data_IF_958060408591
#
_entry.id   IF_958060408591
#
_cell.length_a   1.000
_cell.length_b   1.000
_cell.length_c   1.000
_cell.angle_alpha   90.00
_cell.angle_beta   90.00
_cell.angle_gamma   90.00
#
_symmetry.space_group_name_H-M   'P 1'
#
loop_
_entity.id
_entity.type
_entity.pdbx_description
1 polymer ?
#
# COMPACT_ATOMS: atom_id res chain seq x y z
N UNK A 1 -33.30 22.06 17.76
CA UNK A 1 -33.49 21.22 17.44
C UNK A 1 -32.03 20.45 17.17
N UNK A 2 -31.75 19.85 18.35
CA UNK A 2 -30.00 18.79 18.52
C UNK A 2 -30.34 17.65 17.45
N UNK A 3 -29.75 18.08 16.36
CA UNK A 3 -29.24 16.81 15.39
C UNK A 3 -28.19 15.83 15.97
N UNK A 4 -28.73 15.11 17.28
CA UNK A 4 -27.85 13.63 17.14
C UNK A 4 -27.17 13.30 16.06
N UNK A 5 -26.43 13.44 16.23
CA UNK A 5 -24.75 12.42 15.09
C UNK A 5 -25.00 11.05 16.18
N UNK A 6 -25.22 10.34 15.32
CA UNK A 6 -24.92 9.01 15.29
C UNK A 6 -23.64 8.32 15.89
N UNK A 7 -23.16 8.41 16.80
CA UNK A 7 -21.81 7.58 16.03
C UNK A 7 -21.33 6.52 15.85
N UNK A 8 -21.45 6.46 14.66
CA UNK A 8 -21.09 5.24 14.02
C UNK A 8 -20.13 4.53 14.24
N UNK A 9 -20.28 3.88 15.12
CA UNK A 9 -19.48 2.45 15.63
C UNK A 9 -18.12 2.23 14.75
N UNK A 10 -16.95 2.79 14.98
CA UNK A 10 -15.51 3.04 14.33
C UNK A 10 -15.41 1.22 14.42
N UNK A 11 -15.20 0.65 13.29
CA UNK A 11 -15.28 -0.91 12.22
C UNK A 11 -13.70 -0.92 12.62
N UNK A 12 -13.20 -2.12 13.28
CA UNK A 12 -11.85 -1.91 12.86
C UNK A 12 -11.41 -2.27 11.40
N UNK A 13 -12.32 -2.99 10.46
CA UNK A 13 -12.29 -2.26 9.22
C UNK A 13 -12.16 -1.28 8.18
N UNK A 14 -12.87 -0.36 8.92
CA UNK A 14 -12.20 0.94 8.71
C UNK A 14 -10.64 1.44 9.20
N UNK A 15 -10.38 0.91 10.05
CA UNK A 15 -8.64 1.12 10.57
C UNK A 15 -8.23 0.45 9.43
N UNK A 16 -8.53 -0.88 8.61
CA UNK A 16 -7.60 -0.93 8.27
C UNK A 16 -7.80 -0.62 6.44
N UNK A 17 -8.89 -0.10 6.17
CA UNK A 17 -9.76 0.47 4.67
C UNK A 17 -8.32 1.73 4.96
N UNK A 18 -8.29 2.73 5.62
CA UNK A 18 -8.02 3.88 5.58
C UNK A 18 -6.12 3.38 5.48
N UNK A 19 -5.78 2.41 6.72
CA UNK A 19 -4.73 1.92 6.57
C UNK A 19 -4.02 1.53 5.46
N UNK A 20 -4.85 0.52 4.85
CA UNK A 20 -4.30 0.32 3.22
C UNK A 20 -3.94 1.83 2.04
N UNK A 21 -4.99 2.70 2.06
CA UNK A 21 -4.84 4.31 1.23
C UNK A 21 -3.62 4.30 1.72
N UNK A 22 -3.00 4.35 2.94
CA UNK A 22 -1.73 5.24 3.27
C UNK A 22 -0.54 4.82 2.92
N UNK A 23 -0.65 3.51 3.18
CA UNK A 23 0.27 2.78 2.47
C UNK A 23 0.70 2.91 0.92
N UNK A 24 0.24 2.79 0.45
CA UNK A 24 -0.19 3.03 -0.78
C UNK A 24 0.27 4.37 -1.25
N UNK A 25 -0.45 5.52 -0.53
CA UNK A 25 -0.05 6.87 -1.06
C UNK A 25 1.12 7.23 -0.68
N UNK A 26 1.62 6.99 0.35
CA UNK A 26 3.33 6.40 0.62
C UNK A 26 4.26 6.12 -0.27
N UNK A 27 3.87 4.57 -0.22
CA UNK A 27 5.06 4.20 -1.40
C UNK A 27 4.83 4.82 -3.00
N UNK A 28 3.65 5.37 -2.98
CA UNK A 28 3.74 6.47 -4.86
C UNK A 28 4.07 7.74 -4.62
N UNK A 29 4.72 8.37 -3.83
CA UNK A 29 4.79 9.41 -3.82
C UNK A 29 3.65 10.52 -2.97
N UNK A 30 2.42 9.84 -2.95
CA UNK A 30 1.70 10.96 -2.33
C UNK A 30 1.32 11.40 -0.85
N UNK A 31 1.79 11.95 -0.23
CA UNK A 31 1.84 12.74 1.39
C UNK A 31 0.56 12.43 1.93
N UNK A 32 0.14 11.69 2.90
CA UNK A 32 -0.94 11.59 3.36
C UNK A 32 -1.10 13.45 3.70
N UNK A 33 -2.34 14.18 4.00
CA UNK A 33 -2.36 15.37 4.65
C UNK A 33 -2.89 14.94 5.91
N UNK A 34 -4.16 14.25 6.37
CA UNK A 34 -4.69 13.80 7.37
C UNK A 34 -6.15 12.56 7.09
N UNK A 35 -5.99 11.79 8.05
CA UNK A 35 -6.47 10.83 7.99
C UNK A 35 -7.38 10.58 9.12
N UNK A 36 -8.95 10.63 9.44
CA UNK A 36 -9.57 10.52 10.45
C UNK A 36 -10.78 9.15 9.97
N UNK A 37 -11.25 7.90 10.69
CA UNK A 37 -11.43 6.80 10.98
C UNK A 37 -13.41 7.78 11.12
N UNK A 38 -13.37 8.53 11.77
CA UNK A 38 -14.61 9.66 11.53
C UNK A 38 -15.07 10.24 10.81
N UNK A 39 -14.28 10.42 9.73
CA UNK A 39 -15.04 11.16 8.73
C UNK A 39 -14.01 12.94 9.21
N UNK A 40 -14.13 13.78 8.51
CA UNK A 40 -13.98 15.28 8.34
C UNK A 40 -14.00 16.27 8.88
N UNK A 41 -14.10 17.09 9.52
CA UNK A 41 -14.65 18.27 10.12
C UNK A 41 -15.04 19.24 8.88
N UNK A 42 -15.49 20.22 9.42
CA UNK A 42 -16.12 21.46 8.84
C UNK A 42 -14.20 21.98 8.36
N UNK A 43 -13.72 22.20 9.33
CA UNK A 43 -12.02 22.86 9.22
C UNK A 43 -11.49 21.87 8.92
N UNK A 44 -11.48 20.70 8.73
CA UNK A 44 -10.78 19.62 7.93
C UNK A 44 -10.61 20.19 6.26
N UNK A 45 -12.03 20.08 6.26
CA UNK A 45 -12.13 19.88 4.73
C UNK A 45 -12.47 21.49 4.19
N UNK A 46 -11.72 22.34 4.60
CA UNK A 46 -11.21 23.54 4.46
C UNK A 46 -9.86 23.56 3.73
N UNK A 47 -9.48 22.49 4.05
CA UNK A 47 -7.73 22.17 3.58
C UNK A 47 -8.07 21.86 2.74
N UNK A 48 -9.07 21.37 1.81
CA UNK A 48 -8.70 20.81 0.84
C UNK A 48 -8.69 21.84 -0.46
N UNK A 49 -7.91 21.97 -1.46
CA UNK A 49 -7.65 22.83 -2.80
C UNK A 49 -7.00 22.20 -3.69
N UNK A 50 -6.30 22.71 -4.44
CA UNK A 50 -5.28 22.84 -5.73
C UNK A 50 -4.35 21.24 -5.28
N UNK A 51 -3.85 21.56 -4.36
CA UNK A 51 -2.64 20.70 -3.66
C UNK A 51 -3.21 19.42 -2.71
N UNK A 52 -4.24 19.50 -1.89
CA UNK A 52 -5.24 18.71 -1.04
C UNK A 52 -6.66 18.08 -1.57
N UNK A 53 -6.42 16.85 -1.77
CA UNK A 53 -8.26 16.27 -2.36
C UNK A 53 -7.80 15.04 -1.33
N UNK A 54 -9.42 14.80 -1.07
CA UNK A 54 -9.83 13.77 -0.42
C UNK A 54 -9.75 12.33 -1.54
N UNK A 55 -9.14 11.61 -1.20
CA UNK A 55 -9.25 10.30 -2.30
C UNK A 55 -10.47 9.54 -1.56
N UNK A 56 -10.56 9.34 -0.35
CA UNK A 56 -11.54 8.71 0.35
C UNK A 56 -12.68 9.22 1.16
N UNK A 57 -13.62 8.81 1.93
CA UNK A 57 -14.15 9.53 3.35
C UNK A 57 -13.41 9.58 4.42
N UNK A 58 -12.25 9.23 4.18
CA UNK A 58 -11.29 9.01 5.88
C UNK A 58 -9.89 9.27 5.39
N UNK A 59 -9.19 9.64 3.88
CA UNK A 59 -8.10 9.50 3.21
C UNK A 59 -7.82 11.33 2.95
N UNK A 60 -7.01 12.19 3.47
CA UNK A 60 -6.75 13.55 2.82
C UNK A 60 -5.20 12.84 2.33
N UNK A 61 -4.72 13.74 1.10
CA UNK A 61 -3.72 13.14 0.38
C UNK A 61 -2.82 14.73 -0.22
N UNK A 62 -1.84 15.01 -0.47
CA UNK A 62 -1.16 15.87 -0.87
C UNK A 62 -0.80 15.44 -2.67
N UNK A 63 -1.37 15.95 -3.60
CA UNK A 63 -0.52 16.06 -4.70
C UNK A 63 0.56 16.05 -4.29
N UNK A 64 1.56 15.29 -5.35
CA UNK A 64 2.91 15.56 -5.30
C UNK A 64 3.40 16.43 -6.62
N UNK A 65 4.36 16.99 -6.39
CA UNK A 65 5.45 17.76 -7.75
C UNK A 65 5.98 16.43 -8.01
N UNK A 66 4.75 16.26 -9.36
CA UNK A 66 5.27 15.22 -10.06
C UNK A 66 6.38 15.53 -10.65
N UNK A 67 7.83 14.56 -10.66
CA UNK A 67 8.84 14.69 -11.33
C UNK A 67 9.10 13.35 -11.85
N UNK A 68 8.81 12.82 -12.95
CA UNK A 68 9.16 11.47 -13.64
C UNK A 68 10.59 11.69 -13.82
N UNK A 69 11.55 10.64 -14.23
CA UNK A 69 12.30 10.71 -14.61
C UNK A 69 12.03 10.87 -16.38
N UNK A 70 13.05 11.03 -17.39
CA UNK A 70 12.58 11.04 -18.63
C UNK A 70 12.67 10.05 -19.17
N UNK A 71 11.35 9.75 -20.22
CA UNK A 71 11.14 8.56 -20.93
C UNK A 71 10.13 7.97 -20.32
N UNK A 72 9.47 8.36 -19.16
CA UNK A 72 8.32 7.83 -18.43
C UNK A 72 6.93 8.66 -19.14
N UNK A 73 5.79 8.22 -19.34
CA UNK A 73 4.75 8.95 -19.58
C UNK A 73 4.25 9.01 -18.47
N UNK A 74 4.31 10.63 -17.94
CA UNK A 74 4.32 10.27 -16.54
C UNK A 74 2.87 10.77 -16.16
N UNK A 75 1.84 10.63 -17.33
CA UNK A 75 0.29 10.61 -17.05
C UNK A 75 -0.19 8.66 -17.17
N UNK A 76 0.67 8.07 -17.73
CA UNK A 76 0.47 6.62 -17.11
C UNK A 76 0.56 6.01 -16.33
N UNK A 77 1.53 6.47 -15.91
CA UNK A 77 2.31 6.34 -14.12
C UNK A 77 1.18 6.73 -13.58
N UNK A 78 0.60 7.91 -13.21
CA UNK A 78 0.39 8.60 -12.45
C UNK A 78 -1.23 7.67 -12.50
N UNK A 79 -2.07 6.99 -13.36
CA UNK A 79 -2.94 6.39 -13.58
C UNK A 79 -2.81 5.09 -12.93
N UNK A 80 -1.98 4.66 -12.99
CA UNK A 80 -1.18 3.30 -12.42
C UNK A 80 -1.86 3.46 -10.99
N UNK A 81 -0.39 4.49 -10.37
CA UNK A 81 -0.21 5.12 -9.02
C UNK A 81 -2.21 5.04 -8.70
N UNK A 82 -2.70 5.85 -9.21
CA UNK A 82 -4.58 6.15 -8.77
C UNK A 82 -5.13 4.87 -8.96
N UNK A 83 -4.99 3.83 -9.73
CA UNK A 83 -5.69 2.83 -9.79
C UNK A 83 -5.10 1.85 -8.64
N UNK A 84 -3.88 1.99 -8.48
CA UNK A 84 -3.75 0.64 -7.10
C UNK A 84 -3.87 1.78 -6.00
N UNK A 85 -3.69 2.86 -5.55
CA UNK A 85 -4.37 3.53 -4.19
C UNK A 85 -5.72 3.81 -3.98
N UNK A 86 -6.78 3.60 -5.26
CA UNK A 86 -7.85 3.16 -4.57
C UNK A 86 -7.92 1.64 -4.29
N UNK A 87 -7.37 0.53 -5.16
CA UNK A 87 -7.71 -0.93 -4.59
C UNK A 87 -7.06 -1.28 -3.24
N UNK A 88 -6.32 -0.29 -2.68
CA UNK A 88 -5.60 -0.16 -1.61
C UNK A 88 -6.17 -0.54 -0.15
N UNK A 89 -6.83 0.64 -0.47
CA UNK A 89 -8.33 0.22 0.66
C UNK A 89 -8.83 -0.99 1.00
N UNK A 90 -9.82 -1.16 0.16
CA UNK A 90 -10.74 -2.42 -0.51
C UNK A 90 -9.91 -3.69 -0.06
N UNK A 91 -8.72 -3.83 -0.58
CA UNK A 91 -8.16 -4.96 -0.61
C UNK A 91 -7.78 -5.31 1.02
N UNK A 92 -6.68 -4.30 1.45
CA UNK A 92 -6.67 -4.56 3.14
C UNK A 92 -7.09 -4.92 3.95
N UNK A 93 -8.82 -3.75 3.58
CA UNK A 93 -10.11 -4.46 4.53
C UNK A 93 -10.52 -6.08 4.44
N UNK A 94 -10.46 -6.22 3.03
CA UNK A 94 -11.00 -7.70 2.91
C UNK A 94 -9.88 -8.60 3.20
N UNK A 95 -8.78 -8.58 3.45
CA UNK A 95 -7.47 -8.78 4.11
C UNK A 95 -7.61 -9.62 5.63
N UNK A 96 -7.86 -8.38 6.32
CA UNK A 96 -8.49 -8.38 7.90
C UNK A 96 -10.14 -9.17 7.89
N UNK A 97 -10.67 -8.91 6.95
CA UNK A 97 -11.66 -9.31 6.83
C UNK A 97 -11.86 -11.37 6.79
N UNK A 98 -10.20 -11.72 6.48
CA UNK A 98 -10.61 -13.08 5.97
C UNK A 98 -11.25 -13.26 4.42
N UNK A 99 -11.47 -12.39 3.98
CA UNK A 99 -12.22 -12.78 2.78
C UNK A 99 -11.33 -12.57 1.12
N UNK A 100 -11.64 -13.11 0.07
CA UNK A 100 -11.26 -13.55 -0.96
C UNK A 100 -11.33 -11.74 -1.50
N UNK A 101 -10.17 -11.65 -2.11
CA UNK A 101 -10.26 -10.07 -3.02
C UNK A 101 -10.02 -10.63 -4.00
N UNK A 102 -11.37 -10.26 -5.13
CA UNK A 102 -12.19 -10.54 -5.83
C UNK A 102 -12.55 -9.04 -6.53
N UNK A 103 -12.88 -9.17 -8.02
CA UNK A 103 -13.32 -7.79 -8.52
C UNK A 103 -14.88 -7.90 -7.92
N UNK A 104 -15.43 -8.43 -7.83
CA UNK A 104 -16.96 -8.44 -6.70
C UNK A 104 -16.84 -7.99 -5.77
N UNK A 105 -16.08 -8.57 -4.76
CA UNK A 105 -15.66 -7.77 -3.61
C UNK A 105 -15.32 -6.44 -3.47
N UNK A 106 -14.57 -5.95 -4.22
CA UNK A 106 -13.93 -4.68 -4.80
C UNK A 106 -14.59 -3.95 -4.96
N UNK A 107 -16.30 -4.09 -5.58
CA UNK A 107 -17.04 -3.64 -6.30
C UNK A 107 -18.07 -2.98 -5.32
N UNK A 108 -17.92 -3.67 -3.86
CA UNK A 108 -18.91 -3.35 -2.63
C UNK A 108 -18.13 -1.98 -2.63
N UNK A 109 -17.21 -1.84 -2.65
CA UNK A 109 -16.67 -0.39 -2.24
C UNK A 109 -16.94 0.77 -3.58
N UNK A 110 -17.52 1.28 -3.42
CA UNK A 110 -18.39 2.17 -4.21
C UNK A 110 -17.21 3.04 -5.56
N UNK A 111 -17.00 3.74 -4.20
CA UNK A 111 -16.03 4.96 -4.27
C UNK A 111 -15.09 4.55 -4.59
N UNK A 112 -14.04 2.98 -4.22
CA UNK A 112 -13.14 2.96 -4.56
C UNK A 112 -12.73 2.20 -5.79
N UNK A 113 -14.19 1.59 -6.36
CA UNK A 113 -14.11 0.88 -7.68
C UNK A 113 -13.90 1.89 -8.63
N UNK A 114 -14.88 3.04 -8.15
CA UNK A 114 -15.05 4.08 -9.16
C UNK A 114 -13.74 4.48 -9.98
N UNK A 115 -13.00 5.31 -8.55
CA UNK A 115 -11.92 6.01 -8.78
C UNK A 115 -10.88 4.84 -9.87
N UNK A 116 -10.45 3.12 -9.52
CA UNK A 116 -9.55 2.48 -9.79
C UNK A 116 -10.29 2.27 -11.28
N UNK A 117 -11.51 2.22 -11.73
CA UNK A 117 -11.83 1.88 -12.88
C UNK A 117 -11.91 3.29 -13.44
N UNK A 118 -11.80 4.41 -13.54
CA UNK A 118 -11.66 5.95 -14.13
C UNK A 118 -10.01 6.04 -14.33
N UNK A 119 -9.50 5.49 -13.38
CA UNK A 119 -7.68 5.14 -13.68
C UNK A 119 -7.55 4.65 -14.79
N UNK A 120 -7.98 3.17 -14.37
CA UNK A 120 -8.06 2.18 -15.41
C UNK A 120 -8.34 2.71 -16.77
N UNK A 121 -9.63 3.23 -17.31
CA UNK A 121 -9.94 3.33 -18.14
C UNK A 121 -9.09 4.46 -19.09
N UNK A 122 -8.52 5.16 -18.68
CA UNK A 122 -7.04 5.96 -19.48
C UNK A 122 -6.18 4.57 -20.23
N UNK A 123 -6.00 3.65 -18.89
CA UNK A 123 -5.06 2.33 -19.31
C UNK A 123 -5.62 1.78 -20.81
N UNK A 124 -6.91 1.37 -20.53
CA UNK A 124 -7.76 0.57 -21.20
C UNK A 124 -8.84 1.22 -21.40
N UNK A 125 -8.91 1.20 -22.76
CA UNK A 125 -10.25 1.64 -23.03
C UNK A 125 -11.53 0.75 -23.49
N UNK A 126 -10.86 -0.30 -23.63
CA UNK A 126 -12.14 -1.77 -23.82
C UNK A 126 -12.40 -2.40 -22.43
N UNK A 127 -13.88 -2.17 -22.05
CA UNK A 127 -13.97 -2.42 -20.75
C UNK A 127 -13.95 -4.18 -20.30
N UNK A 128 -13.41 -4.72 -21.20
CA UNK A 128 -13.00 -6.55 -20.79
C UNK A 128 -11.70 -6.54 -20.31
N UNK A 129 -11.11 -5.76 -21.59
CA UNK A 129 -9.25 -5.48 -20.85
C UNK A 129 -9.42 -4.37 -19.62
N UNK A 130 -9.94 -4.19 -19.10
CA UNK A 130 -9.91 -2.83 -18.23
C UNK A 130 -10.38 -4.38 -16.56
N UNK A 131 -11.42 -4.83 -17.32
CA UNK A 131 -11.70 -5.22 -15.99
C UNK A 131 -10.64 -6.58 -15.77
N UNK A 132 -9.82 -6.89 -16.63
CA UNK A 132 -8.84 -7.81 -16.62
C UNK A 132 -7.58 -7.39 -16.09
N UNK A 133 -7.62 -6.11 -16.39
CA UNK A 133 -6.16 -5.27 -16.03
C UNK A 133 -6.46 -5.19 -14.44
N UNK A 134 -7.72 -4.68 -13.81
CA UNK A 134 -8.21 -4.69 -12.53
C UNK A 134 -7.79 -5.81 -11.19
N UNK A 135 -8.34 -6.60 -11.93
CA UNK A 135 -8.27 -8.17 -11.68
C UNK A 135 -7.20 -8.38 -11.54
N UNK A 136 -6.16 -8.72 -12.47
CA UNK A 136 -4.58 -8.59 -11.91
C UNK A 136 -4.03 -7.81 -11.34
N UNK A 137 -4.29 -6.41 -10.90
CA UNK A 137 -4.34 -5.55 -9.85
C UNK A 137 -4.24 -5.88 -8.37
N UNK A 138 -5.65 -5.91 -8.16
CA UNK A 138 -6.07 -6.85 -7.28
C UNK A 138 -5.42 -7.80 -6.67
N UNK A 139 -5.26 -9.14 -7.84
CA UNK A 139 -3.93 -9.73 -7.34
C UNK A 139 -2.42 -9.81 -6.84
N UNK A 140 -1.68 -8.82 -7.37
CA UNK A 140 -0.72 -8.12 -7.36
C UNK A 140 -0.62 -7.17 -5.88
N UNK A 141 -2.04 -5.82 -6.00
CA UNK A 141 -1.95 -5.77 -4.55
C UNK A 141 -2.31 -6.65 -3.37
N UNK A 142 -3.46 -7.45 -3.11
CA UNK A 142 -3.12 -8.68 -2.42
C UNK A 142 -1.58 -9.42 -1.55
N UNK A 143 -0.81 -9.90 -3.05
CA UNK A 143 0.39 -10.33 -2.73
C UNK A 143 1.11 -8.95 -2.17
N UNK A 144 1.13 -8.09 -2.61
CA UNK A 144 2.55 -7.06 -1.52
C UNK A 144 1.61 -6.97 -0.80
N UNK A 145 0.39 -6.70 -0.14
CA UNK A 145 0.49 -5.97 1.16
C UNK A 145 0.27 -7.33 1.90
N UNK A 146 0.01 -8.64 1.84
CA UNK A 146 0.63 -10.07 2.71
C UNK A 146 1.91 -9.97 3.13
N UNK A 147 2.72 -8.96 2.69
CA UNK A 147 4.29 -9.34 2.43
C UNK A 147 4.80 -8.97 4.18
N UNK A 148 5.73 -9.60 4.54
CA UNK A 148 5.86 -9.31 6.50
C UNK A 148 6.62 -8.00 6.29
N UNK A 149 6.98 -7.27 4.89
CA UNK A 149 7.69 -5.65 5.02
C UNK A 149 6.66 -4.87 4.90
N UNK A 150 5.95 -4.66 4.14
CA UNK A 150 4.22 -4.31 4.27
C UNK A 150 3.70 -4.13 5.63
N UNK A 151 3.58 -5.37 6.00
CA UNK A 151 3.07 -5.36 7.48
C UNK A 151 3.52 -4.50 8.46
N UNK A 152 4.77 -4.20 8.29
CA UNK A 152 5.66 -3.75 9.09
C UNK A 152 5.42 -1.94 9.31
N UNK A 153 4.88 -1.81 7.71
CA UNK A 153 4.66 -0.39 8.18
C UNK A 153 2.97 -0.18 8.14
N UNK A 154 2.07 -1.01 8.32
CA UNK A 154 0.37 -1.43 8.39
C UNK A 154 0.53 -1.15 10.03
N UNK A 155 0.90 -2.02 10.65
CA UNK A 155 0.58 -2.42 12.11
C UNK A 155 0.89 -0.92 12.77
N UNK A 156 1.67 -0.32 13.35
CA UNK A 156 2.11 1.27 13.87
C UNK A 156 0.69 2.18 13.25
N UNK A 157 0.37 2.57 11.42
CA UNK A 157 -0.46 3.21 11.21
C UNK A 157 -1.99 2.30 11.89
N UNK A 158 -2.24 1.60 11.79
CA UNK A 158 -3.55 0.94 12.60
C UNK A 158 -3.90 0.62 13.67
N UNK A 159 -2.98 0.97 14.47
CA UNK A 159 -2.36 1.24 15.74
C UNK A 159 -2.56 2.59 16.78
N UNK A 160 -2.46 3.42 15.60
CA UNK A 160 -2.49 4.94 15.75
C UNK A 160 -4.02 5.36 15.75
N UNK A 161 -4.48 4.66 14.48
CA UNK A 161 -5.82 5.05 14.60
C UNK A 161 -6.54 4.35 15.09
N UNK A 162 -6.65 2.98 15.89
CA UNK A 162 -7.11 2.64 16.61
C UNK A 162 -7.03 3.31 18.07
N UNK A 163 -5.93 4.31 18.63
CA UNK A 163 -6.22 5.04 19.80
C UNK A 163 -6.72 6.35 19.61
N UNK A 164 -6.25 6.74 18.72
CA UNK A 164 -6.64 8.25 18.70
C UNK A 164 -7.49 8.58 17.43
N UNK A 165 -7.96 7.83 16.52
CA UNK A 165 -9.08 7.78 15.45
C UNK A 165 -8.85 8.82 14.50
N UNK A 166 -7.57 9.76 14.61
CA UNK A 166 -7.35 10.64 13.03
C UNK A 166 -5.71 10.11 13.59
N UNK A 167 -4.98 10.96 12.55
CA UNK A 167 -3.32 11.06 11.98
C UNK A 167 -2.93 11.99 11.14
N UNK A 168 -2.37 12.32 11.60
CA UNK A 168 -2.18 13.70 10.91
C UNK A 168 -0.78 13.34 9.87
N UNK A 169 -0.64 13.95 8.56
CA UNK A 169 0.41 13.27 7.75
C UNK A 169 2.00 13.41 8.04
N UNK A 170 2.23 14.42 9.09
CA UNK A 170 3.33 14.32 9.50
C UNK A 170 3.59 12.77 10.38
N UNK A 171 2.91 12.23 11.25
CA UNK A 171 2.83 10.89 11.97
C UNK A 171 2.88 10.11 11.41
N UNK A 172 2.09 9.94 9.65
CA UNK A 172 2.59 8.91 8.78
C UNK A 172 4.20 8.34 8.03
N UNK A 173 4.13 10.20 7.93
CA UNK A 173 5.95 10.43 6.86
C UNK A 173 6.49 9.59 7.85
N UNK A 174 6.67 10.05 9.78
CA UNK A 174 7.36 9.69 10.42
C UNK A 174 7.57 8.67 10.75
N UNK A 175 6.57 7.61 10.92
CA UNK A 175 6.72 6.45 10.75
C UNK A 175 6.97 5.50 9.35
N UNK A 176 6.99 5.55 8.36
CA UNK A 176 7.17 6.02 6.79
C UNK A 176 9.16 5.76 6.84
N UNK A 177 9.31 7.20 7.60
CA UNK A 177 10.94 6.65 7.69
C UNK A 177 11.58 6.39 8.58
N UNK A 178 11.10 6.31 9.18
CA UNK A 178 11.31 5.16 10.62
C UNK A 178 11.89 3.69 10.16
N UNK A 179 10.72 3.20 9.37
CA UNK A 179 10.51 1.73 9.05
C UNK A 179 11.82 1.86 7.86
N UNK A 180 11.31 2.78 6.99
CA UNK A 180 12.23 3.02 5.77
C UNK A 180 14.03 2.53 5.97
N UNK A 181 14.30 3.66 7.11
CA UNK A 181 15.89 3.67 7.67
C UNK A 181 16.10 2.61 8.20
N UNK A 182 15.04 1.27 9.09
CA UNK A 182 15.18 -0.13 9.95
C UNK A 182 15.04 -0.89 8.36
N UNK A 183 14.60 -0.94 7.43
CA UNK A 183 14.66 -1.53 6.05
C UNK A 183 16.47 -1.00 5.50
N UNK A 184 16.57 -0.32 5.41
CA UNK A 184 18.12 0.08 5.14
C UNK A 184 19.41 -0.19 5.81
N UNK A 185 19.28 -0.01 7.15
CA UNK A 185 20.16 -0.28 7.89
C UNK A 185 20.50 -1.83 7.81
N UNK A 186 19.35 -2.82 7.94
CA UNK A 186 18.81 -4.57 7.70
C UNK A 186 20.05 -4.63 6.30
N UNK A 187 19.29 -4.06 5.50
CA UNK A 187 20.28 -4.34 4.25
C UNK A 187 21.98 -4.07 4.07
N UNK A 188 21.95 -3.02 4.97
CA UNK A 188 24.02 -2.74 4.73
C UNK A 188 24.33 -3.43 6.43
N UNK A 189 23.76 -4.53 6.99
CA UNK A 189 24.19 -5.20 7.42
C UNK A 189 25.53 -5.89 6.50
N UNK A 190 26.29 -6.48 7.09
CA UNK A 190 27.57 -7.29 6.49
C UNK A 190 26.92 -8.97 6.84
N UNK A 191 26.24 -9.79 5.62
CA UNK A 191 25.88 -11.01 5.99
C UNK A 191 27.47 -11.53 6.86
N UNK A 192 27.15 -12.10 8.07
CA UNK A 192 28.09 -12.80 8.76
C UNK A 192 28.70 -13.96 7.83
N UNK A 193 30.01 -13.89 7.48
CA UNK A 193 30.56 -14.74 6.67
C UNK A 193 30.84 -16.18 6.61
N UNK A 194 30.87 -16.24 8.09
CA UNK A 194 30.85 -17.34 8.70
C UNK A 194 29.64 -18.34 9.17
N UNK A 195 28.58 -18.28 8.20
CA UNK A 195 27.95 -19.55 7.26
C UNK A 195 28.46 -19.56 6.08
N UNK A 196 29.56 -19.46 5.38
CA UNK A 196 30.24 -19.71 4.31
C UNK A 196 31.44 -20.17 4.96
N UNK A 197 31.99 -20.37 5.91
CA UNK A 197 32.99 -21.00 6.22
C UNK A 197 32.78 -22.64 6.63
N UNK A 198 31.47 -22.67 7.52
CA UNK A 198 31.04 -24.04 7.73
C UNK A 198 31.06 -25.09 6.54
N UNK A 199 30.74 -24.27 5.09
CA UNK A 199 30.92 -25.58 4.28
C UNK A 199 31.72 -25.73 3.48
N UNK A 200 33.59 -24.91 3.88
CA UNK A 200 34.47 -25.21 3.10
C UNK A 200 35.72 -25.81 3.25
N UNK A 201 35.22 -26.85 4.54
CA UNK A 201 35.75 -27.41 4.98
C UNK A 201 35.92 -29.06 4.76
N UNK A 202 35.01 -29.12 3.89
CA UNK A 202 34.74 -30.97 3.23
C UNK A 202 34.08 -31.40 1.94
N UNK A 203 35.61 -30.92 1.32
CA UNK A 203 35.50 -31.47 -0.19
C UNK A 203 37.43 -31.32 -0.36
N UNK A 204 37.76 -31.97 0.46
CA UNK A 204 38.93 -32.40 0.46
C UNK A 204 39.39 -34.02 0.23
N UNK A 205 37.96 -35.03 -0.11
CA UNK A 205 37.89 -36.16 -0.36
C UNK A 205 38.30 -36.25 -1.73
N UNK A 206 39.93 -36.62 -1.74
CA UNK A 206 40.00 -37.38 -2.96
C UNK A 206 39.53 -38.61 -3.63
N UNK A 207 38.89 -37.72 -4.62
CA UNK A 207 38.67 -39.53 -5.81
C UNK A 207 39.74 -39.50 -6.51
N UNK A 208 40.85 -40.30 -5.99
CA UNK A 208 41.57 -41.33 -7.18
C UNK A 208 40.70 -41.77 -8.10
N UNK A 209 40.14 -41.42 -9.56
CA UNK A 209 40.34 -42.45 -10.76
C UNK A 209 40.67 -42.43 -11.34
N UNK A 210 42.18 -43.35 -11.03
CA UNK A 210 43.02 -44.20 -11.72
C UNK A 210 42.28 -45.48 -12.70
N UNK A 211 41.98 -45.74 -13.76
CA UNK A 211 42.62 -46.70 -14.71
C UNK A 211 41.23 -47.89 -14.97
N UNK A 212 40.98 -47.72 -16.07
CA UNK A 212 40.46 -48.75 -16.86
C UNK A 212 40.07 -48.04 -18.23
N UNK A 213 41.03 -48.01 -19.37
CA UNK A 213 40.95 -48.55 -21.12
C UNK A 213 41.44 -49.58 -21.39
N UNK A 214 40.76 -50.49 -21.71
CA UNK A 214 40.87 -51.91 -22.54
C UNK A 214 42.24 -52.78 -22.26
#
# INVERSE_FOLDING_TARGET
MATTTASKEITEDRIYHTSGHALLAMNAGFPIELMSVNGFSAADLARIGPRVQRLDEWTMIRMPELQYPPGTFPRTRLMENLCHLALAGPILELLHRGRPCTVSAIKEHEHDWRQAWTAAGFLHHDETERVAYLDRQIALGERYISLPSWQEYIGPITRHLSTNETMEGSDVQAIWDRIKDEHEARSRRPVNRRMLDLYADEADEEWDAELYSE
#
